data_IF_234731255259
#
_entry.id   IF_234731255259
#
_cell.length_a   1.000
_cell.length_b   1.000
_cell.length_c   1.000
_cell.angle_alpha   90.00
_cell.angle_beta   90.00
_cell.angle_gamma   90.00
#
_symmetry.space_group_name_H-M   'P 1'
#
loop_
_entity.id
_entity.type
_entity.pdbx_description
1 polymer ?
#
# COMPACT_ATOMS: atom_id res chain seq x y z
N UNK A 1 18.45 -23.18 37.51
CA UNK A 1 18.66 -23.85 36.69
C UNK A 1 17.25 -23.32 35.43
N UNK A 2 16.39 -24.22 36.10
CA UNK A 2 15.00 -23.79 34.84
C UNK A 2 15.03 -22.38 34.38
N UNK A 3 14.99 -21.31 35.41
CA UNK A 3 14.56 -19.92 35.02
C UNK A 3 15.65 -19.65 33.65
N UNK A 4 16.92 -19.62 33.71
CA UNK A 4 18.12 -19.46 32.68
C UNK A 4 17.76 -20.02 31.39
N UNK A 5 17.11 -21.25 31.67
CA UNK A 5 16.08 -21.94 30.07
C UNK A 5 15.32 -21.18 29.54
N UNK A 6 14.49 -21.06 30.66
CA UNK A 6 12.72 -20.32 29.66
C UNK A 6 13.50 -18.51 29.39
N UNK A 7 14.34 -17.76 30.18
CA UNK A 7 14.99 -16.49 29.91
C UNK A 7 15.43 -17.04 27.96
N UNK A 8 16.17 -17.80 28.04
CA UNK A 8 16.93 -18.26 26.76
C UNK A 8 16.25 -18.36 25.34
N UNK A 9 14.98 -19.15 25.87
CA UNK A 9 14.10 -19.72 24.95
C UNK A 9 13.15 -18.65 24.31
N UNK A 10 12.77 -17.59 25.23
CA UNK A 10 12.25 -16.58 24.95
C UNK A 10 12.35 -15.53 24.38
N UNK A 11 14.35 -15.79 24.42
CA UNK A 11 15.37 -14.45 23.56
C UNK A 11 15.19 -15.11 22.35
N UNK A 12 15.16 -16.53 22.10
CA UNK A 12 15.08 -17.06 20.87
C UNK A 12 14.23 -17.04 19.94
N UNK A 13 12.76 -16.68 20.25
CA UNK A 13 11.76 -17.00 19.70
C UNK A 13 11.71 -15.17 19.49
N UNK A 14 12.09 -14.45 20.57
CA UNK A 14 11.80 -13.01 20.46
C UNK A 14 13.14 -12.68 18.68
N UNK A 15 14.07 -13.33 19.01
CA UNK A 15 15.35 -13.35 17.80
C UNK A 15 14.31 -13.81 16.44
N UNK A 16 13.44 -15.20 16.76
CA UNK A 16 13.04 -15.82 15.35
C UNK A 16 11.88 -14.43 14.83
N UNK A 17 11.17 -14.12 15.91
CA UNK A 17 10.44 -13.01 15.00
C UNK A 17 11.16 -11.66 14.33
N UNK A 18 12.09 -11.24 15.11
CA UNK A 18 12.45 -10.08 14.68
C UNK A 18 13.89 -10.19 13.20
N UNK A 19 14.35 -11.16 13.04
CA UNK A 19 14.76 -11.76 11.67
C UNK A 19 13.85 -12.10 10.66
N UNK A 20 11.96 -12.72 10.70
CA UNK A 20 11.31 -12.87 9.99
C UNK A 20 10.36 -11.24 9.72
N UNK A 21 10.22 -10.71 10.54
CA UNK A 21 9.71 -9.08 10.02
C UNK A 21 11.25 -8.53 9.03
N UNK A 22 12.22 -8.22 9.98
CA UNK A 22 13.18 -7.75 9.13
C UNK A 22 13.49 -7.93 7.62
N UNK A 23 13.38 -9.53 7.22
CA UNK A 23 13.53 -9.96 5.74
C UNK A 23 12.06 -9.48 4.74
N UNK A 24 10.83 -9.15 5.66
CA UNK A 24 9.33 -9.01 5.27
C UNK A 24 9.67 -7.32 4.55
N UNK A 25 10.23 -6.59 5.97
CA UNK A 25 10.90 -5.20 5.73
C UNK A 25 11.40 -4.87 4.59
N UNK A 26 12.24 -5.83 4.22
CA UNK A 26 13.29 -6.09 3.01
C UNK A 26 12.96 -6.02 1.98
N UNK A 27 11.71 -7.10 2.01
CA UNK A 27 11.02 -7.44 1.04
C UNK A 27 9.73 -6.68 0.17
N UNK A 28 9.64 -6.05 1.03
CA UNK A 28 8.52 -4.69 1.20
C UNK A 28 8.91 -3.64 0.58
N UNK A 29 10.39 -3.42 1.01
CA UNK A 29 11.14 -2.30 0.60
C UNK A 29 11.21 -2.52 -1.57
N UNK A 30 11.62 -3.77 -1.46
CA UNK A 30 12.19 -4.05 -2.66
C UNK A 30 11.35 -4.27 -3.56
N UNK A 31 9.69 -4.37 -3.29
CA UNK A 31 8.60 -4.06 -3.73
C UNK A 31 8.30 -2.52 -4.25
N UNK A 32 8.11 -2.07 -3.12
CA UNK A 32 8.13 -0.47 -3.17
C UNK A 32 8.89 0.65 -4.03
N UNK A 33 10.21 -0.12 -4.41
CA UNK A 33 10.80 0.79 -4.89
C UNK A 33 11.26 0.53 -6.80
N UNK A 34 10.48 -1.26 -6.90
CA UNK A 34 9.48 -1.90 -8.57
C UNK A 34 8.95 -0.94 -8.60
N UNK A 35 7.50 -0.72 -7.91
CA UNK A 35 6.65 0.26 -8.14
C UNK A 35 6.70 1.57 -8.22
N UNK A 36 8.20 2.51 -7.47
CA UNK A 36 8.45 3.77 -7.86
C UNK A 36 8.96 4.01 -9.16
N UNK A 37 10.09 2.83 -9.67
CA UNK A 37 10.61 2.74 -10.94
C UNK A 37 9.82 2.94 -11.97
N UNK A 38 8.53 2.04 -11.87
CA UNK A 38 7.30 1.94 -13.06
C UNK A 38 6.40 3.37 -12.70
N UNK A 39 6.59 3.97 -11.50
CA UNK A 39 6.08 5.34 -11.92
C UNK A 39 6.47 6.37 -12.47
N UNK A 40 7.91 6.07 -12.51
CA UNK A 40 9.62 7.03 -13.14
C UNK A 40 8.83 7.01 -14.09
N UNK A 41 9.10 5.28 -15.18
CA UNK A 41 9.09 5.54 -16.26
C UNK A 41 7.67 6.10 -16.95
N UNK A 42 6.28 5.84 -16.31
CA UNK A 42 4.99 6.16 -16.66
C UNK A 42 5.27 7.84 -16.80
N UNK A 43 6.11 8.45 -16.12
CA UNK A 43 6.20 10.05 -16.12
C UNK A 43 7.19 10.55 -17.41
N UNK A 44 8.04 9.80 -17.69
CA UNK A 44 8.96 9.54 -18.57
C UNK A 44 8.58 9.18 -19.93
N UNK A 45 7.30 8.43 -19.76
CA UNK A 45 6.31 8.25 -20.98
C UNK A 45 5.22 9.47 -21.11
N UNK A 46 5.13 10.50 -20.09
CA UNK A 46 4.21 11.54 -20.71
C UNK A 46 2.79 11.12 -20.00
N UNK A 47 2.67 10.15 -19.01
CA UNK A 47 1.50 10.18 -17.67
C UNK A 47 1.48 11.20 -16.88
N UNK A 48 0.33 11.81 -16.20
CA UNK A 48 0.43 12.00 -14.38
C UNK A 48 0.65 11.21 -13.74
N UNK A 49 1.41 11.01 -13.04
CA UNK A 49 1.47 10.02 -12.00
C UNK A 49 0.47 10.35 -11.01
N UNK A 50 0.45 11.30 -10.61
CA UNK A 50 -1.23 11.26 -9.54
C UNK A 50 -2.23 10.58 -10.11
N UNK A 51 -2.75 11.05 -11.22
CA UNK A 51 -4.06 10.39 -11.78
C UNK A 51 -3.99 9.08 -12.07
N UNK A 52 -2.85 8.86 -12.18
CA UNK A 52 -2.76 7.33 -12.14
C UNK A 52 -2.62 6.61 -11.21
N UNK A 53 -2.12 6.78 -10.12
CA UNK A 53 -2.37 6.89 -8.36
C UNK A 53 -4.16 6.83 -7.73
N UNK A 54 -4.25 7.48 -8.43
CA UNK A 54 -5.86 8.16 -8.17
C UNK A 54 -6.97 6.49 -9.18
N UNK A 55 -6.24 6.55 -10.51
CA UNK A 55 -6.72 5.05 -10.80
C UNK A 55 -6.63 4.08 -10.38
N UNK A 56 -5.39 3.84 -10.09
CA UNK A 56 -4.86 2.44 -8.45
C UNK A 56 -5.63 2.16 -7.77
N UNK A 57 -5.86 3.36 -6.71
CA UNK A 57 -6.81 3.35 -5.80
C UNK A 57 -8.08 2.67 -5.81
N UNK A 58 -8.64 3.79 -7.17
CA UNK A 58 -10.18 3.15 -7.68
C UNK A 58 -10.53 1.55 -7.97
N UNK A 59 -9.43 1.41 -8.32
CA UNK A 59 -9.19 -0.13 -8.78
C UNK A 59 -9.17 -1.08 -7.75
N UNK A 60 -8.48 -0.61 -6.78
CA UNK A 60 -8.70 -1.75 -5.51
C UNK A 60 -10.16 -1.71 -4.58
N UNK A 61 -11.25 -0.96 -5.25
CA UNK A 61 -12.42 -1.03 -4.19
C UNK A 61 -13.46 -2.08 -5.40
N UNK A 62 -14.69 -2.35 -4.80
CA UNK A 62 -15.33 -3.40 -5.75
C UNK A 62 -16.19 -2.32 -6.90
N UNK A 63 -16.63 -3.18 -8.05
CA UNK A 63 -17.51 -2.56 -8.57
C UNK A 63 -18.88 -1.28 -8.25
N UNK A 64 -19.27 -2.00 -7.14
CA UNK A 64 -20.69 -1.31 -6.85
C UNK A 64 -20.07 0.28 -6.09
N UNK A 65 -18.89 -0.07 -5.28
CA UNK A 65 -18.92 0.61 -4.49
C UNK A 65 -18.14 2.07 -4.88
N UNK A 66 -17.34 1.63 -6.26
CA UNK A 66 -16.99 2.61 -7.65
C UNK A 66 -17.91 3.97 -7.81
N UNK A 67 -19.06 2.83 -8.16
CA UNK A 67 -20.10 3.41 -8.78
C UNK A 67 -21.23 4.00 -8.31
N UNK A 68 -21.43 4.24 -6.57
CA UNK A 68 -21.77 4.66 -5.14
C UNK A 68 -20.98 6.07 -5.27
N UNK A 69 -19.94 6.12 -5.43
CA UNK A 69 -18.57 6.67 -4.89
C UNK A 69 -18.91 7.92 -6.66
N UNK A 70 -19.03 7.31 -7.40
CA UNK A 70 -19.10 8.58 -8.96
C UNK A 70 -20.51 9.29 -8.52
N UNK A 71 -21.28 8.23 -8.27
CA UNK A 71 -22.86 8.82 -8.29
C UNK A 71 -23.06 9.96 -7.34
N UNK A 72 -21.99 10.11 -5.84
CA UNK A 72 -21.88 10.80 -4.92
C UNK A 72 -21.26 11.92 -4.94
N UNK A 73 -20.26 11.73 -6.01
CA UNK A 73 -19.41 12.90 -6.33
C UNK A 73 -19.92 13.88 -7.79
N UNK A 74 -20.78 12.86 -8.52
CA UNK A 74 -21.20 13.85 -9.24
C UNK A 74 -22.53 14.67 -8.91
N UNK A 75 -22.98 14.22 -8.21
CA UNK A 75 -24.44 14.80 -7.41
C UNK A 75 -23.90 16.14 -6.75
N UNK A 76 -22.68 15.78 -5.82
CA UNK A 76 -22.07 17.22 -5.50
C UNK A 76 -21.48 18.22 -6.27
N UNK A 77 -20.87 17.69 -7.14
CA UNK A 77 -20.01 18.62 -8.27
C UNK A 77 -21.24 19.14 -9.11
N UNK A 78 -22.64 18.63 -9.54
CA UNK A 78 -23.65 19.47 -10.18
C UNK A 78 -24.04 20.51 -8.91
N UNK A 79 -24.17 20.10 -7.88
CA UNK A 79 -24.96 20.86 -6.78
C UNK A 79 -23.88 22.22 -6.38
N UNK A 80 -22.34 22.03 -6.77
CA UNK A 80 -21.95 23.19 -6.70
C UNK A 80 -21.32 23.94 -8.11
N UNK A 81 -21.88 23.45 -9.11
CA UNK A 81 -22.02 23.80 -10.43
C UNK A 81 -20.18 24.03 -10.88
N UNK A 82 -20.07 23.01 -10.65
CA UNK A 82 -18.59 22.28 -11.14
C UNK A 82 -18.68 21.47 -12.13
N UNK A 83 -19.20 21.60 -13.34
CA UNK A 83 -19.32 20.73 -14.64
C UNK A 83 -18.17 20.74 -15.39
#
# INVERSE_FOLDING_TARGET
>A
MSEITEQAVAVGQLRSFIERIERLEEEKKALSDDISAIYVELKGSGFDSKAVRAIVRLRKKEEHERQEEEALIQLYKDALGMR
#
